data_IF_811533500241
#
_entry.id   IF_811533500241
#
_cell.length_a   1.000
_cell.length_b   1.000
_cell.length_c   1.000
_cell.angle_alpha   90.00
_cell.angle_beta   90.00
_cell.angle_gamma   90.00
#
_symmetry.space_group_name_H-M   'P 1'
#
loop_
_entity.id
_entity.type
_entity.pdbx_description
1 polymer ?
#
# COMPACT_ATOMS: atom_id res chain seq x y z
N UNK A 1 19.47 -0.05 19.64
CA UNK A 1 19.59 0.05 18.10
C UNK A 1 18.21 0.44 17.94
N UNK A 2 18.47 1.34 16.96
CA UNK A 2 16.89 2.32 15.95
C UNK A 2 17.18 1.12 14.74
N UNK A 3 15.55 0.62 14.78
CA UNK A 3 14.97 0.23 13.77
C UNK A 3 15.42 0.43 12.21
N UNK A 4 15.60 -0.28 11.20
CA UNK A 4 16.36 0.48 10.00
C UNK A 4 14.31 1.22 9.20
N UNK A 5 14.59 1.80 8.93
CA UNK A 5 13.47 2.75 7.94
C UNK A 5 13.37 2.51 6.48
N UNK A 6 12.33 1.99 6.06
CA UNK A 6 12.13 1.56 4.65
C UNK A 6 11.20 2.12 4.02
N UNK A 7 11.14 3.02 2.79
CA UNK A 7 9.66 3.72 2.06
C UNK A 7 9.52 2.98 1.35
N UNK A 8 8.12 2.98 1.68
CA UNK A 8 6.95 1.81 0.61
C UNK A 8 6.37 2.58 -0.09
N UNK A 9 6.09 2.39 -1.51
CA UNK A 9 5.43 2.98 -2.20
C UNK A 9 4.01 2.16 -2.40
N UNK A 10 3.22 2.86 -2.89
CA UNK A 10 1.20 2.39 -3.05
C UNK A 10 0.87 2.77 -4.38
N UNK A 11 -0.24 2.12 -4.37
CA UNK A 11 -0.97 2.89 -5.62
C UNK A 11 -1.22 4.38 -5.33
N UNK A 12 -1.45 5.08 -6.38
CA UNK A 12 -1.69 6.87 -6.43
C UNK A 12 -0.12 7.49 -5.89
N UNK A 13 0.72 7.11 -6.19
CA UNK A 13 2.30 7.71 -5.61
C UNK A 13 2.02 7.80 -4.26
N UNK A 14 1.44 6.95 -3.13
CA UNK A 14 1.34 7.14 -1.60
C UNK A 14 2.84 6.44 -1.50
N UNK A 15 3.00 7.07 -1.11
CA UNK A 15 4.64 6.55 -0.24
C UNK A 15 4.57 6.94 1.16
N UNK A 16 4.74 6.26 2.46
CA UNK A 16 5.06 6.09 3.46
C UNK A 16 6.37 5.52 4.17
N UNK A 17 6.83 5.75 5.59
CA UNK A 17 8.11 5.00 5.75
C UNK A 17 6.85 4.01 7.11
N UNK A 18 7.74 2.70 6.90
CA UNK A 18 7.67 1.46 7.57
C UNK A 18 9.06 1.72 8.34
N UNK A 19 8.83 0.91 9.44
CA UNK A 19 10.25 0.25 10.29
C UNK A 19 10.18 -0.97 9.91
N UNK A 20 11.54 -1.76 9.95
CA UNK A 20 12.05 -3.21 9.65
C UNK A 20 12.73 -3.45 10.98
N UNK A 21 11.98 -3.93 12.14
CA UNK A 21 12.71 -4.01 13.43
C UNK A 21 12.75 -5.89 13.48
N UNK A 22 12.77 -6.53 12.31
CA UNK A 22 13.07 -7.76 11.91
C UNK A 22 14.13 -8.09 10.97
N UNK A 23 14.87 -6.68 10.53
CA UNK A 23 16.28 -6.80 10.07
C UNK A 23 15.93 -7.36 8.72
N UNK A 24 14.45 -7.06 7.76
CA UNK A 24 13.78 -8.37 6.65
C UNK A 24 15.01 -7.72 5.75
N UNK A 25 15.86 -8.71 4.80
CA UNK A 25 16.44 -8.11 3.80
C UNK A 25 15.69 -7.58 2.35
N UNK A 26 15.82 -6.38 2.43
CA UNK A 26 14.75 -6.07 0.97
C UNK A 26 15.71 -5.10 0.17
N UNK A 27 15.28 -4.91 -0.84
CA UNK A 27 15.72 -4.16 -2.06
C UNK A 27 15.09 -3.10 -2.43
N UNK A 28 14.94 -1.97 -3.00
CA UNK A 28 14.28 -1.02 -4.18
C UNK A 28 13.58 -2.36 -4.87
N UNK A 29 12.47 -1.70 -5.35
CA UNK A 29 11.62 -2.90 -6.14
C UNK A 29 10.76 -4.59 -5.54
N UNK A 30 11.28 -4.60 -4.13
CA UNK A 30 10.95 -5.75 -3.71
C UNK A 30 9.04 -5.64 -3.11
N UNK A 31 8.41 -6.59 -2.97
CA UNK A 31 7.15 -6.26 -2.26
C UNK A 31 7.21 -7.09 -1.04
N UNK A 32 6.57 -6.36 -0.22
CA UNK A 32 6.67 -6.23 1.25
C UNK A 32 4.96 -6.53 1.46
N UNK A 33 5.29 -7.29 3.03
CA UNK A 33 3.52 -7.08 3.72
C UNK A 33 4.19 -6.42 4.54
N UNK A 34 3.38 -5.57 4.79
CA UNK A 34 3.27 -4.46 5.69
C UNK A 34 1.85 -3.91 7.09
N UNK A 35 2.22 -3.69 8.52
CA UNK A 35 0.98 -3.43 8.90
C UNK A 35 -0.16 -2.25 8.10
N UNK A 36 -1.32 -2.43 8.15
CA UNK A 36 -2.20 -1.12 7.65
C UNK A 36 -2.82 -0.49 8.91
N UNK A 37 -4.28 0.46 9.10
CA UNK A 37 -4.59 0.86 9.97
C UNK A 37 -5.69 -0.33 10.61
N UNK A 38 -6.48 -0.87 9.66
CA UNK A 38 -7.25 -2.13 9.94
C UNK A 38 -6.00 -3.53 9.20
N UNK A 39 -5.59 -4.58 9.84
CA UNK A 39 -5.20 -5.71 9.00
C UNK A 39 -3.64 -5.01 8.30
N UNK A 40 -3.87 -5.63 6.90
CA UNK A 40 -2.49 -5.78 6.45
C UNK A 40 -2.85 -5.02 5.13
N UNK A 41 -0.99 -4.48 4.24
CA UNK A 41 -1.45 -4.22 3.08
C UNK A 41 -0.03 -4.93 2.72
N UNK A 42 -0.18 -4.69 1.19
CA UNK A 42 1.25 -5.10 0.19
C UNK A 42 1.74 -3.90 -0.89
N UNK A 43 3.20 -3.37 0.23
CA UNK A 43 3.50 -1.97 -0.74
C UNK A 43 5.35 -2.66 -1.82
N UNK A 44 5.47 -1.65 -2.26
CA UNK A 44 6.72 -2.29 -3.11
C UNK A 44 8.11 -1.30 -2.35
N UNK A 45 9.14 -1.36 -2.18
CA UNK A 45 10.11 -0.59 -1.43
C UNK A 45 10.80 0.31 -2.80
N UNK A 46 10.62 1.44 -2.24
CA UNK A 46 10.91 2.38 -3.15
C UNK A 46 12.62 2.77 -2.50
N UNK A 47 12.38 2.83 -1.43
CA UNK A 47 14.19 3.25 -0.67
C UNK A 47 14.49 2.77 0.70
N UNK A 48 15.57 2.26 1.24
CA UNK A 48 16.18 2.10 1.88
C UNK A 48 17.19 2.31 3.09
N UNK A 49 17.74 2.90 4.27
CA UNK A 49 18.07 3.06 5.34
C UNK A 49 18.33 4.72 5.25
N UNK A 50 19.32 4.98 5.86
CA UNK A 50 19.33 6.41 7.08
C UNK A 50 18.68 7.78 6.58
N UNK A 51 18.47 7.50 4.64
CA UNK A 51 18.38 8.91 4.19
C UNK A 51 17.00 8.97 4.48
N UNK A 52 15.84 7.90 4.83
CA UNK A 52 14.30 7.71 4.52
C UNK A 52 14.05 8.71 6.20
N UNK A 53 14.98 8.61 7.03
CA UNK A 53 14.69 9.17 8.53
C UNK A 53 15.38 10.84 8.62
N UNK A 54 15.52 10.94 7.69
CA UNK A 54 15.64 12.77 7.01
C UNK A 54 13.79 13.30 6.70
N UNK A 55 12.88 12.18 6.83
CA UNK A 55 11.45 12.33 6.60
C UNK A 55 11.24 13.31 7.59
N UNK A 56 9.93 13.79 7.86
CA UNK A 56 9.58 14.38 9.06
C UNK A 56 8.16 12.62 9.33
N UNK A 57 8.57 11.90 9.78
CA UNK A 57 7.06 10.91 10.24
C UNK A 57 5.82 11.10 11.01
N UNK A 58 5.48 11.64 10.25
CA UNK A 58 3.69 12.49 10.91
C UNK A 58 3.32 10.58 11.33
N UNK A 59 2.98 10.58 12.67
CA UNK A 59 2.54 9.67 13.34
C UNK A 59 3.24 8.43 13.93
N UNK A 60 3.13 7.55 14.07
CA UNK A 60 3.46 6.27 14.43
C UNK A 60 3.95 5.49 13.24
N UNK A 61 5.05 5.22 13.08
CA UNK A 61 5.11 4.35 11.71
C UNK A 61 5.22 3.02 11.83
N UNK A 62 4.19 2.62 10.82
CA UNK A 62 4.35 0.66 10.82
C UNK A 62 5.08 0.16 10.81
N UNK A 63 5.28 -1.35 10.84
CA UNK A 63 6.17 -2.37 10.46
C UNK A 63 5.74 -3.07 9.30
N UNK A 64 6.80 -3.10 8.91
CA UNK A 64 7.37 -4.33 7.47
C UNK A 64 7.33 -5.66 8.59
N UNK A 65 6.17 -6.61 7.88
CA UNK A 65 5.87 -7.77 8.52
C UNK A 65 6.51 -9.21 7.76
N UNK A 66 6.87 -8.63 6.77
CA UNK A 66 7.69 -10.14 5.71
C UNK A 66 7.80 -9.43 4.35
N UNK A 67 8.63 -10.23 3.47
CA UNK A 67 8.63 -10.33 2.05
C UNK A 67 7.44 -10.84 1.47
N UNK A 68 6.96 -10.41 0.24
CA UNK A 68 5.90 -10.74 -0.36
C UNK A 68 6.39 -12.60 -1.03
N UNK A 69 4.89 -12.95 -1.08
CA UNK A 69 5.11 -14.34 -1.91
C UNK A 69 4.43 -13.97 -2.90
N UNK A 70 4.65 -15.19 -3.91
CA UNK A 70 3.76 -15.18 -5.37
C UNK A 70 2.07 -14.93 -5.31
N UNK A 71 1.47 -15.21 -4.10
CA UNK A 71 0.66 -15.48 -3.65
C UNK A 71 0.07 -14.24 -3.46
N UNK A 72 0.63 -13.34 -2.95
CA UNK A 72 0.04 -11.97 -2.34
C UNK A 72 0.24 -11.70 -3.52
N UNK A 73 1.17 -11.68 -4.69
CA UNK A 73 1.60 -10.53 -5.81
C UNK A 73 0.08 -11.26 -7.08
N UNK A 74 -0.39 -12.35 -7.02
CA UNK A 74 -1.51 -12.62 -7.29
C UNK A 74 -2.78 -11.95 -7.09
N UNK A 75 -2.83 -12.21 -5.40
CA UNK A 75 -3.82 -11.31 -5.04
C UNK A 75 -4.01 -9.99 -5.64
N UNK A 76 -3.04 -8.74 -5.45
CA UNK A 76 -2.93 -8.28 -5.72
C UNK A 76 -3.71 -7.63 -6.77
N UNK A 77 -2.71 -8.52 -8.11
CA UNK A 77 -3.49 -8.75 -9.40
C UNK A 77 -4.83 -8.53 -9.37
N UNK A 78 -5.51 -9.55 -8.83
CA UNK A 78 -6.86 -9.85 -8.69
C UNK A 78 -7.64 -8.92 -8.15
N UNK A 79 -7.05 -8.07 -7.16
CA UNK A 79 -8.04 -6.94 -6.25
C UNK A 79 -7.73 -5.72 -7.52
N UNK A 80 -6.86 -5.36 -8.11
CA UNK A 80 -6.77 -4.44 -9.80
C UNK A 80 -8.13 -4.88 -10.66
N UNK A 81 -8.47 -5.86 -10.88
CA UNK A 81 -9.31 -6.34 -11.48
C UNK A 81 -10.54 -5.85 -10.89
N UNK A 82 -11.09 -6.19 -9.74
CA UNK A 82 -12.06 -6.41 -9.08
C UNK A 82 -11.74 -4.20 -8.86
N UNK A 83 -11.08 -3.16 -8.47
CA UNK A 83 -10.89 -2.01 -8.58
C UNK A 83 -11.60 -1.38 -10.06
N UNK A 84 -11.00 -1.84 -10.87
CA UNK A 84 -11.59 -1.53 -12.41
C UNK A 84 -12.87 -2.01 -12.83
N UNK A 85 -13.70 -3.27 -12.41
CA UNK A 85 -15.02 -3.21 -12.34
C UNK A 85 -15.77 -2.47 -11.16
N UNK A 86 -15.26 -2.19 -10.38
CA UNK A 86 -15.94 -1.36 -9.18
C UNK A 86 -15.97 0.17 -9.70
N UNK A 87 -15.14 0.37 -10.16
CA UNK A 87 -14.97 2.55 -10.71
C UNK A 87 -16.06 2.26 -11.81
N UNK A 88 -16.11 1.12 -13.04
CA UNK A 88 -17.10 1.30 -13.73
C UNK A 88 -18.51 1.22 -12.78
N UNK A 89 -18.96 0.33 -12.03
CA UNK A 89 -20.44 0.10 -11.49
C UNK A 89 -20.41 1.27 -10.07
N UNK A 90 -18.98 1.98 -9.95
CA UNK A 90 -19.34 3.58 -9.33
C UNK A 90 -20.10 4.78 -9.93
N UNK A 91 -18.85 5.38 -11.14
CA UNK A 91 -19.35 5.68 -12.04
C UNK A 91 -20.84 5.88 -12.73
N UNK A 92 -21.23 4.08 -12.74
CA UNK A 92 -22.47 4.13 -13.33
C UNK A 92 -23.96 4.78 -12.33
N UNK A 93 -23.56 4.44 -10.95
CA UNK A 93 -24.16 4.41 -10.30
C UNK A 93 -24.11 6.72 -9.91
N UNK A 94 -23.08 6.87 -9.58
CA UNK A 94 -23.21 8.45 -9.80
C UNK A 94 -24.03 9.00 -10.80
N UNK A 95 -23.89 8.50 -12.31
CA UNK A 95 -24.35 9.05 -12.96
C UNK A 95 -25.99 9.06 -13.15
N UNK A 96 -26.52 7.48 -12.61
CA UNK A 96 -27.95 6.80 -12.15
C UNK A 96 -29.04 7.65 -11.25
N UNK A 97 -28.29 8.42 -10.34
CA UNK A 97 -28.48 9.33 -9.17
C UNK A 97 -28.04 10.56 -9.40
N UNK A 98 -28.01 11.51 -10.12
CA UNK A 98 -27.68 12.37 -10.60
C UNK A 98 -26.39 13.03 -9.18
N UNK A 99 -25.56 12.15 -9.13
CA UNK A 99 -24.77 13.11 -7.77
C UNK A 99 -23.91 14.06 -8.54
N UNK A 100 -23.44 15.15 -8.15
CA UNK A 100 -22.54 16.43 -8.33
C UNK A 100 -21.46 15.62 -7.73
N UNK A 101 -20.75 14.72 -8.25
CA UNK A 101 -19.15 14.32 -8.08
C UNK A 101 -18.53 13.51 -9.21
N UNK A 102 -17.25 13.54 -9.02
CA UNK A 102 -16.17 13.31 -9.65
C UNK A 102 -15.30 11.67 -9.36
N UNK A 103 -15.44 10.92 -9.66
CA UNK A 103 -14.97 9.45 -8.98
C UNK A 103 -13.47 9.92 -9.27
N UNK A 104 -12.63 9.74 -8.25
CA UNK A 104 -11.09 9.73 -8.52
C UNK A 104 -10.34 8.67 -8.70
N UNK A 105 -10.79 7.58 -7.76
CA UNK A 105 -10.05 6.22 -7.30
C UNK A 105 -10.93 5.65 -6.72
N UNK A 106 -10.56 3.99 -7.06
CA UNK A 106 -11.31 3.08 -6.67
C UNK A 106 -10.20 2.15 -5.94
N UNK A 107 -10.22 1.75 -4.55
CA UNK A 107 -8.70 0.50 -4.12
C UNK A 107 -9.56 -0.37 -3.06
N UNK A 108 -9.49 -1.60 -2.98
CA UNK A 108 -9.15 -2.78 -2.21
C UNK A 108 -8.04 -2.93 -1.77
N UNK A 109 -7.76 -2.40 -0.52
CA UNK A 109 -6.83 -2.78 0.75
C UNK A 109 -6.86 -4.40 0.73
N UNK A 110 -5.19 -4.61 0.70
CA UNK A 110 -4.94 -6.26 0.30
C UNK A 110 -5.23 -7.47 0.75
N UNK A 111 -6.36 -7.15 2.89
CA UNK A 111 -6.61 -8.00 3.11
C UNK A 111 -8.01 -8.19 2.94
N UNK A 112 -8.81 -7.16 2.30
CA UNK A 112 -10.33 -6.99 2.15
C UNK A 112 -10.85 -6.96 2.85
N UNK A 113 -10.41 -6.13 4.66
CA UNK A 113 -10.79 -6.22 5.78
C UNK A 113 -11.32 -4.48 5.47
#
# INVERSE_FOLDING_TARGET
>A
MTPEIVEISFKGNKRVPYFNPKEIKVKPGDWVIVEAEKGIDLGQVNKVGRLVALFEIKGDPKNIIRRAVDEDLAKLKENRKEEALAFTVAREKIKKHNLNMKLVDVEYQFDRN
#
